data_IF_851506005809
#
_entry.id   IF_851506005809
#
_cell.length_a   1.000
_cell.length_b   1.000
_cell.length_c   1.000
_cell.angle_alpha   90.00
_cell.angle_beta   90.00
_cell.angle_gamma   90.00
#
_symmetry.space_group_name_H-M   'P 1'
#
loop_
_entity.id
_entity.type
_entity.pdbx_description
1 polymer ?
#
# COMPACT_ATOMS: atom_id res chain seq x y z
N UNK A 1 11.75 21.63 -22.80
CA UNK A 1 10.35 20.31 -22.38
C UNK A 1 10.40 19.90 -21.02
N UNK A 2 9.11 19.93 -20.50
CA UNK A 2 9.26 20.09 -18.94
C UNK A 2 9.35 18.88 -18.41
N UNK A 3 9.49 18.62 -17.52
CA UNK A 3 10.31 17.71 -16.43
C UNK A 3 9.56 17.04 -15.86
N UNK A 4 9.30 15.30 -15.90
CA UNK A 4 8.18 14.64 -15.28
C UNK A 4 8.39 14.50 -13.99
N UNK A 5 8.65 15.23 -12.83
CA UNK A 5 8.58 15.39 -11.54
C UNK A 5 7.88 15.01 -10.93
N UNK A 6 7.06 15.08 -11.32
CA UNK A 6 5.95 14.25 -10.10
C UNK A 6 5.20 13.30 -11.24
N UNK A 7 5.92 12.45 -10.99
CA UNK A 7 5.02 10.89 -11.66
C UNK A 7 5.29 9.73 -10.35
N UNK A 8 5.54 9.76 -9.40
CA UNK A 8 5.67 8.66 -8.40
C UNK A 8 4.58 8.99 -7.68
N UNK A 9 3.82 7.93 -7.45
CA UNK A 9 2.65 7.42 -6.65
C UNK A 9 2.50 6.38 -5.31
N UNK A 10 1.88 6.99 -4.50
CA UNK A 10 1.67 6.23 -3.05
C UNK A 10 0.71 5.44 -3.27
N UNK A 11 0.18 3.85 -2.74
CA UNK A 11 -1.27 3.71 -2.85
C UNK A 11 -1.08 2.23 -1.36
N UNK A 12 -2.75 2.30 -1.87
CA UNK A 12 -3.21 1.80 -0.67
C UNK A 12 -4.12 0.51 -1.07
N UNK A 13 -3.39 -1.16 -0.72
CA UNK A 13 -4.41 -1.82 -1.33
C UNK A 13 -5.12 -2.95 -0.08
N UNK A 14 -5.94 -3.07 -0.17
CA UNK A 14 -6.81 -3.70 1.02
C UNK A 14 -6.62 -5.28 0.27
N UNK A 15 -6.42 -5.64 1.76
CA UNK A 15 -5.71 -7.38 1.98
C UNK A 15 -7.02 -8.30 2.47
N UNK A 16 -7.25 -9.20 1.98
CA UNK A 16 -8.05 -10.34 2.19
C UNK A 16 -7.42 -10.84 3.93
N UNK A 17 -8.51 -10.54 4.41
CA UNK A 17 -8.41 -10.57 6.47
C UNK A 17 -7.61 -12.03 6.47
N UNK A 18 -7.83 -13.19 5.02
CA UNK A 18 -6.81 -14.67 5.38
C UNK A 18 -5.50 -14.40 5.82
N UNK A 19 -5.17 -13.07 5.67
CA UNK A 19 -3.67 -12.94 5.79
C UNK A 19 -3.58 -12.71 6.94
N UNK A 20 -4.10 -12.92 8.01
CA UNK A 20 -4.23 -12.97 9.53
C UNK A 20 -3.53 -14.54 9.82
N UNK A 21 -3.65 -15.50 8.79
CA UNK A 21 -3.54 -16.63 9.10
C UNK A 21 -1.42 -17.14 9.00
N UNK A 22 -1.04 -15.38 8.75
CA UNK A 22 0.32 -15.07 8.86
C UNK A 22 0.88 -14.33 9.91
N UNK A 23 1.69 -15.34 11.08
CA UNK A 23 2.06 -15.52 12.13
C UNK A 23 3.16 -13.36 12.09
N UNK A 24 3.83 -13.18 11.05
CA UNK A 24 4.54 -12.22 10.90
C UNK A 24 3.57 -11.09 10.23
N UNK A 25 2.56 -11.15 9.90
CA UNK A 25 1.71 -10.17 9.64
C UNK A 25 1.17 -9.73 11.17
N UNK A 26 0.57 -10.81 11.81
CA UNK A 26 0.04 -10.34 13.16
C UNK A 26 1.04 -9.27 13.79
N UNK A 27 2.30 -10.23 13.81
CA UNK A 27 3.56 -9.58 14.58
C UNK A 27 3.85 -7.89 14.33
N UNK A 28 3.44 -7.60 12.71
CA UNK A 28 3.86 -6.43 12.54
C UNK A 28 2.84 -5.53 13.06
N UNK A 29 1.77 -6.18 13.30
CA UNK A 29 0.74 -5.31 13.81
C UNK A 29 -0.03 -5.89 15.09
N UNK A 30 0.38 -5.91 16.46
CA UNK A 30 0.12 -5.90 17.13
C UNK A 30 -1.02 -5.06 17.97
N UNK A 31 -1.38 -3.97 17.29
CA UNK A 31 -2.56 -2.86 17.96
C UNK A 31 -3.52 -3.22 16.72
N UNK A 32 -3.51 -3.93 16.27
CA UNK A 32 -4.97 -3.82 14.59
C UNK A 32 -6.23 -4.17 15.55
N UNK A 33 -7.07 -2.74 14.98
CA UNK A 33 -8.16 -2.96 15.62
C UNK A 33 -8.77 -3.66 14.31
N UNK A 34 -10.04 -4.95 14.65
CA UNK A 34 -10.62 -6.07 13.87
C UNK A 34 -11.43 -5.43 13.08
N UNK A 35 -12.41 -4.03 13.24
CA UNK A 35 -13.19 -3.48 12.45
C UNK A 35 -12.33 -3.00 11.52
N UNK A 36 -11.10 -2.73 11.38
CA UNK A 36 -10.34 -1.92 10.30
C UNK A 36 -9.95 -2.70 9.60
N UNK A 37 -9.61 -2.49 8.24
CA UNK A 37 -9.10 -3.88 7.35
C UNK A 37 -7.30 -3.67 7.08
N UNK A 38 -7.22 -5.42 6.78
CA UNK A 38 -5.79 -5.08 6.48
C UNK A 38 -5.11 -4.38 4.90
N UNK A 39 -4.32 -3.97 5.21
CA UNK A 39 -3.66 -2.80 3.66
C UNK A 39 -2.19 -3.29 3.72
N UNK A 40 -1.98 -3.01 2.41
CA UNK A 40 -0.51 -3.24 1.90
C UNK A 40 -0.08 -1.25 1.33
N UNK A 41 0.77 -1.03 1.53
CA UNK A 41 1.09 0.27 1.38
C UNK A 41 2.45 0.54 0.66
N UNK A 42 2.47 0.91 -0.58
CA UNK A 42 3.74 1.11 -1.40
C UNK A 42 3.74 2.20 -2.26
N UNK A 43 4.99 2.35 -3.29
CA UNK A 43 5.09 3.65 -3.76
C UNK A 43 5.06 3.24 -4.96
N UNK A 44 4.72 3.58 -6.40
CA UNK A 44 5.65 3.17 -7.76
C UNK A 44 5.72 4.58 -8.55
N UNK A 45 6.17 4.30 -9.69
CA UNK A 45 6.54 5.46 -10.97
C UNK A 45 5.42 4.99 -12.39
N UNK A 46 4.29 4.10 -11.97
CA UNK A 46 3.09 3.95 -12.59
C UNK A 46 2.16 4.43 -11.73
N UNK A 47 0.64 4.40 -12.23
CA UNK A 47 -0.53 4.34 -11.80
C UNK A 47 -0.87 3.78 -11.17
N UNK A 48 -1.59 3.77 -9.71
CA UNK A 48 -1.87 2.40 -8.54
C UNK A 48 -2.51 1.62 -9.17
N UNK A 49 -2.97 1.84 -10.07
CA UNK A 49 -4.28 0.82 -11.10
C UNK A 49 -3.03 -0.10 -11.51
N UNK A 50 -2.04 0.43 -12.34
CA UNK A 50 -0.89 -0.09 -13.40
C UNK A 50 -0.24 -1.12 -12.44
N UNK A 51 0.13 -0.14 -11.09
CA UNK A 51 1.22 -1.19 -10.47
C UNK A 51 0.06 -2.40 -9.65
N UNK A 52 -0.88 -2.51 -9.44
CA UNK A 52 -2.07 -3.45 -8.94
C UNK A 52 -1.98 -4.48 -9.69
N UNK A 53 -2.63 -4.19 -11.13
CA UNK A 53 -2.27 -5.18 -12.09
C UNK A 53 -1.09 -5.60 -11.99
N UNK A 54 0.10 -5.16 -12.02
CA UNK A 54 1.25 -6.26 -11.89
C UNK A 54 1.34 -6.74 -10.82
N UNK A 55 0.97 -6.73 -10.09
CA UNK A 55 0.94 -6.73 -8.66
C UNK A 55 0.48 -8.49 -8.94
N UNK A 56 -0.85 -8.24 -9.20
CA UNK A 56 -1.60 -9.96 -9.10
C UNK A 56 -1.10 -10.86 -10.58
N UNK A 57 -0.57 -9.97 -11.35
CA UNK A 57 -0.33 -10.58 -12.42
C UNK A 57 1.14 -11.56 -12.39
N UNK A 58 1.80 -11.42 -11.25
CA UNK A 58 2.97 -11.78 -10.61
C UNK A 58 4.44 -11.14 -11.07
N UNK A 59 4.04 -9.55 -11.48
CA UNK A 59 5.28 -9.09 -12.11
C UNK A 59 6.03 -8.52 -11.07
N UNK A 60 6.95 -8.65 -10.83
CA UNK A 60 7.86 -7.94 -9.84
C UNK A 60 6.86 -7.82 -8.60
N UNK A 61 6.54 -8.36 -8.23
CA UNK A 61 5.16 -8.35 -7.37
C UNK A 61 5.26 -9.11 -5.79
N UNK A 62 4.39 -8.39 -4.79
CA UNK A 62 4.77 -8.81 -3.60
C UNK A 62 4.06 -9.96 -3.15
N UNK A 63 4.70 -10.89 -2.50
CA UNK A 63 3.73 -11.91 -2.68
C UNK A 63 2.00 -11.72 -1.92
N UNK A 64 2.57 -11.44 -0.81
CA UNK A 64 1.13 -11.01 -0.32
C UNK A 64 0.17 -10.34 -1.00
N UNK A 65 0.28 -9.08 -1.55
CA UNK A 65 -0.82 -8.36 -2.35
C UNK A 65 -1.12 -9.15 -3.74
N UNK A 66 -0.37 -10.25 -4.07
CA UNK A 66 -0.56 -11.13 -5.40
C UNK A 66 -1.44 -12.21 -5.07
N UNK A 67 -2.00 -12.71 -3.70
CA UNK A 67 -2.29 -13.58 -2.94
C UNK A 67 -3.39 -13.32 -2.52
N UNK A 68 -3.39 -12.29 -1.70
CA UNK A 68 -4.34 -11.38 -1.31
C UNK A 68 -5.23 -10.18 -1.43
N UNK A 69 -4.31 -9.29 -2.59
CA UNK A 69 -4.62 -8.51 -2.82
C UNK A 69 -6.24 -8.22 -3.77
N UNK A 70 -7.27 -7.63 -2.82
CA UNK A 70 -8.70 -7.13 -3.13
C UNK A 70 -8.80 -6.47 -3.91
N UNK A 71 -8.55 -5.01 -3.29
CA UNK A 71 -8.47 -3.63 -4.36
C UNK A 71 -7.85 -2.58 -3.51
N UNK A 72 -7.68 -1.73 -4.65
CA UNK A 72 -7.34 -0.17 -4.24
C UNK A 72 -8.17 0.93 -3.60
N UNK A 73 -7.79 1.19 -2.61
CA UNK A 73 -8.67 2.14 -1.52
C UNK A 73 -8.25 3.91 -2.06
N UNK A 74 -8.67 4.47 -2.88
CA UNK A 74 -7.99 5.82 -3.47
C UNK A 74 -8.27 6.75 -2.04
N UNK A 75 -9.51 6.51 -1.67
CA UNK A 75 -9.60 7.50 -0.44
C UNK A 75 -8.67 7.38 0.45
N UNK A 76 -7.55 7.04 0.52
CA UNK A 76 -6.60 6.96 1.28
C UNK A 76 -5.52 7.04 1.06
N UNK A 77 -5.29 7.61 -0.10
CA UNK A 77 -3.69 8.40 -1.04
C UNK A 77 -4.24 9.24 -1.91
N UNK A 78 -5.08 8.68 -2.97
CA UNK A 78 -5.04 9.96 -3.77
C UNK A 78 -4.98 11.48 -3.63
N UNK A 79 -4.88 12.13 -2.66
CA UNK A 79 -4.92 13.36 -2.89
C UNK A 79 -3.54 13.77 -2.83
N UNK A 80 -2.48 12.59 -2.02
CA UNK A 80 -1.15 13.04 -2.05
C UNK A 80 -0.72 12.49 -3.94
N UNK A 81 -1.44 12.32 -4.74
CA UNK A 81 -0.27 12.23 -5.66
C UNK A 81 -0.72 12.93 -6.94
N UNK A 82 0.22 12.95 -7.73
CA UNK A 82 1.53 12.30 -7.82
C UNK A 82 2.64 13.56 -7.45
N UNK A 83 3.87 12.67 -7.03
CA UNK A 83 4.91 13.38 -6.23
C UNK A 83 6.01 13.10 -7.08
N UNK A 84 6.98 13.70 -6.28
CA UNK A 84 8.34 13.29 -6.94
C UNK A 84 8.66 12.11 -5.85
N UNK A 85 9.86 11.17 -6.33
CA UNK A 85 10.56 10.29 -5.88
C UNK A 85 10.33 9.93 -4.66
N UNK A 86 11.01 10.69 -4.15
CA UNK A 86 11.69 11.09 -2.55
C UNK A 86 10.30 11.02 -1.63
N UNK A 87 9.73 11.77 -2.12
CA UNK A 87 8.65 12.40 -1.32
C UNK A 87 7.54 11.31 -1.89
N UNK A 88 7.23 10.51 -2.25
CA UNK A 88 6.28 9.50 -2.52
C UNK A 88 7.35 8.17 -1.51
N UNK A 89 8.40 8.21 -1.04
CA UNK A 89 8.80 7.47 -0.51
C UNK A 89 8.50 7.42 0.76
N UNK A 90 9.00 8.96 1.00
CA UNK A 90 8.45 9.28 2.82
C UNK A 90 7.13 9.34 2.76
N UNK A 91 6.00 9.52 2.33
CA UNK A 91 4.81 9.23 2.20
C UNK A 91 4.52 8.23 2.64
N UNK A 92 5.02 7.34 1.45
CA UNK A 92 4.66 5.42 2.19
C UNK A 92 5.34 5.18 3.43
N UNK A 93 6.07 5.84 4.03
CA UNK A 93 6.45 5.22 5.23
C UNK A 93 5.36 6.09 6.22
N UNK A 94 5.33 7.58 5.95
CA UNK A 94 4.16 8.32 7.16
C UNK A 94 2.79 7.73 6.65
N UNK A 95 2.41 7.38 5.89
CA UNK A 95 0.93 6.85 5.57
C UNK A 95 0.78 5.14 6.82
N UNK A 96 2.09 4.08 6.26
CA UNK A 96 2.16 3.19 6.86
C UNK A 96 1.62 3.79 8.61
N UNK A 97 2.21 4.65 8.78
CA UNK A 97 2.20 4.42 10.46
C UNK A 97 0.76 5.14 10.71
N UNK A 98 1.02 6.49 9.83
CA UNK A 98 -0.64 6.81 10.20
C UNK A 98 -1.63 5.94 10.14
N UNK A 99 -1.93 5.07 9.08
CA UNK A 99 -2.96 3.86 9.26
C UNK A 99 -3.26 2.90 10.45
N UNK A 100 -1.58 2.66 10.91
CA UNK A 100 -1.31 1.96 11.98
C UNK A 100 -1.94 2.52 13.12
N UNK A 101 -1.79 4.11 13.28
CA UNK A 101 -2.24 4.81 14.55
C UNK A 101 -3.78 4.55 14.42
N UNK A 102 -4.45 4.85 13.20
CA UNK A 102 -5.44 4.43 13.00
C UNK A 102 -6.23 3.08 13.41
N UNK A 103 -5.28 1.92 13.39
CA UNK A 103 -6.45 0.60 13.86
C UNK A 103 -5.76 -0.08 12.58
N UNK A 104 -5.44 0.36 11.45
CA UNK A 104 -5.72 -0.54 10.33
C UNK A 104 -4.31 -1.53 10.63
N UNK A 105 -4.52 -2.75 9.64
CA UNK A 105 -3.23 -3.88 10.22
C UNK A 105 -2.19 -3.54 8.56
N UNK A 106 -1.65 -2.96 8.54
CA UNK A 106 -0.77 -2.59 7.63
C UNK A 106 1.08 -3.37 6.98
N UNK A 107 1.16 -4.12 5.93
CA UNK A 107 2.32 -4.47 5.36
C UNK A 107 2.66 -3.30 4.66
N UNK A 108 3.71 -2.57 4.90
CA UNK A 108 4.42 -2.01 4.20
C UNK A 108 6.07 -2.39 3.04
N UNK A 109 5.65 -1.56 1.57
CA UNK A 109 6.11 -2.35 0.33
C UNK A 109 8.32 -2.29 0.90
#
# INVERSE_FOLDING_TARGET
>A
MARRKHRHNVYVIELDPAIYNSARFRKANPDHDITKPCVYVGCTGLTPEERFAKHKAGIRANTWVQRFGLRLLPKLYAYANPMPYNAARDMEVELAIALREQGYAVWQA
#
